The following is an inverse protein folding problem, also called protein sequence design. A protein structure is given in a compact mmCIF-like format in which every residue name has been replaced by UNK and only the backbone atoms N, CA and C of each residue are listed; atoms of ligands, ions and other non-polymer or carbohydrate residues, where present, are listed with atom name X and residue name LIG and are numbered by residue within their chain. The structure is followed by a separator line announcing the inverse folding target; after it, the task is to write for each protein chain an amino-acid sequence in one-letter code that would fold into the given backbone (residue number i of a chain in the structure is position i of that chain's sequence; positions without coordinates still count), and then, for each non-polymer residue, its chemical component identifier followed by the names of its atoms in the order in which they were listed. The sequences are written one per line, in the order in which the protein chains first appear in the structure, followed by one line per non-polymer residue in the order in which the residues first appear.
data_IF_815037936956
#
_entry.id   IF_815037936956
#
_cell.length_a   1.000
_cell.length_b   1.000
_cell.length_c   1.000
_cell.angle_alpha   90.00
_cell.angle_beta   90.00
_cell.angle_gamma   90.00
#
_symmetry.space_group_name_H-M   'P 1'
#
loop_
_entity.id
_entity.type
_entity.pdbx_description
1 polymer ?
#
# COMPACT_ATOMS: atom_id res chain seq x y z
N UNK A 1 -10.16 11.92 -6.78
CA UNK A 1 -10.12 11.28 -5.20
C UNK A 1 -11.00 11.64 -3.82
N UNK A 2 -11.58 11.38 -2.68
CA UNK A 2 -12.31 11.53 -1.89
C UNK A 2 -11.84 12.87 -1.45
N UNK A 3 -13.10 13.87 -1.01
CA UNK A 3 -12.36 15.17 -0.99
C UNK A 3 -11.39 15.12 0.79
N UNK A 4 -10.27 15.79 0.01
CA UNK A 4 -9.25 16.00 1.13
C UNK A 4 -10.07 16.74 2.44
N UNK A 5 -9.17 15.99 3.02
CA UNK A 5 -9.73 16.67 4.95
C UNK A 5 -11.47 16.33 4.94
N UNK A 6 -11.87 15.26 4.55
CA UNK A 6 -13.48 14.97 5.01
C UNK A 6 -13.83 15.24 6.44
N UNK A 7 -12.91 15.01 7.29
CA UNK A 7 -13.38 15.08 8.64
C UNK A 7 -13.37 16.53 9.36
N UNK A 8 -13.34 17.54 8.73
CA UNK A 8 -13.13 18.78 9.12
C UNK A 8 -15.00 19.34 9.12
N UNK A 9 -15.52 18.61 8.40
CA UNK A 9 -17.02 18.99 8.23
C UNK A 9 -17.73 19.05 9.89
N UNK A 10 -16.94 18.10 10.80
CA UNK A 10 -17.12 17.87 11.88
C UNK A 10 -17.37 18.87 13.18
N UNK A 11 -16.19 19.60 12.34
CA UNK A 11 -15.74 21.08 13.48
C UNK A 11 -15.46 20.41 14.61
N UNK A 12 -14.69 19.56 14.88
CA UNK A 12 -14.41 18.75 15.68
C UNK A 12 -12.52 18.89 16.27
N UNK A 13 -12.14 19.96 16.93
CA UNK A 13 -10.64 19.66 16.79
C UNK A 13 -9.81 18.30 17.68
N UNK A 14 -10.53 18.53 18.27
CA UNK A 14 -9.59 16.90 18.95
C UNK A 14 -9.61 15.56 17.90
N UNK A 15 -10.74 15.38 17.00
CA UNK A 15 -11.07 14.82 15.91
C UNK A 15 -9.44 15.17 15.23
N UNK A 16 -9.57 16.44 14.47
CA UNK A 16 -8.73 16.92 13.79
C UNK A 16 -7.28 16.81 13.87
N UNK A 17 -6.77 17.22 15.21
CA UNK A 17 -5.38 16.63 16.06
C UNK A 17 -4.96 15.05 15.91
N UNK A 18 -6.36 14.06 16.48
CA UNK A 18 -6.10 12.66 15.92
C UNK A 18 -5.60 12.25 14.57
N UNK A 19 -6.18 12.91 13.97
CA UNK A 19 -6.58 12.45 12.33
C UNK A 19 -4.86 12.88 11.97
N UNK A 20 -4.11 14.25 12.24
CA UNK A 20 -2.97 14.67 12.02
C UNK A 20 -2.46 14.29 12.67
N UNK A 21 -2.22 13.63 14.15
CA UNK A 21 -1.32 12.88 14.40
C UNK A 21 -1.09 11.32 13.78
N UNK A 22 -2.09 10.75 13.56
CA UNK A 22 -2.17 9.59 12.92
C UNK A 22 -1.06 9.62 11.36
N UNK A 23 -1.92 10.41 10.77
CA UNK A 23 -1.28 10.97 8.83
C UNK A 23 0.43 10.92 9.50
N UNK A 24 0.91 11.10 10.25
CA UNK A 24 2.54 11.85 10.40
C UNK A 24 2.95 10.66 11.38
N UNK A 25 2.39 9.84 12.05
CA UNK A 25 2.85 8.61 13.20
C UNK A 25 3.11 7.80 12.56
N UNK A 26 1.87 7.44 11.23
CA UNK A 26 1.48 5.86 11.27
C UNK A 26 2.71 5.38 10.66
N UNK A 27 2.95 4.04 11.34
CA UNK A 27 4.19 2.93 10.56
C UNK A 27 3.40 2.43 9.38
N UNK A 28 2.24 2.35 9.20
CA UNK A 28 1.33 1.39 8.37
C UNK A 28 1.31 2.47 6.82
N UNK A 29 1.16 3.85 7.37
CA UNK A 29 1.23 5.33 6.23
C UNK A 29 2.74 4.94 5.70
N UNK A 30 3.41 4.84 6.95
CA UNK A 30 4.93 5.06 6.13
C UNK A 30 5.69 4.53 5.34
N UNK A 31 4.69 3.20 5.84
CA UNK A 31 5.56 1.93 5.01
C UNK A 31 4.66 1.67 3.66
N UNK A 32 3.77 2.08 3.33
CA UNK A 32 3.16 2.07 2.03
C UNK A 32 3.77 3.72 0.81
N UNK A 33 4.28 4.30 1.81
CA UNK A 33 5.28 5.34 1.37
C UNK A 33 6.15 4.87 0.80
N UNK A 34 6.59 4.59 1.82
CA UNK A 34 8.25 3.69 0.89
C UNK A 34 7.90 2.77 -0.19
N UNK A 35 6.42 2.00 -0.35
CA UNK A 35 6.09 1.22 -1.55
C UNK A 35 6.09 2.33 -2.12
N UNK A 36 5.58 3.37 -1.87
CA UNK A 36 5.59 3.95 -3.41
C UNK A 36 7.02 4.57 -4.30
N UNK A 37 7.74 5.03 -3.48
CA UNK A 37 8.90 5.67 -3.32
C UNK A 37 10.18 4.47 -4.57
N UNK A 38 9.57 2.86 -4.12
CA UNK A 38 10.19 1.47 -4.42
C UNK A 38 9.78 1.56 -6.01
N UNK A 39 8.57 1.72 -5.49
CA UNK A 39 7.57 1.70 -7.01
C UNK A 39 8.45 2.45 -8.53
N UNK A 40 8.53 3.87 -7.83
CA UNK A 40 9.22 4.84 -8.85
C UNK A 40 10.61 4.74 -9.14
N UNK A 41 11.64 4.04 -7.76
CA UNK A 41 13.06 3.58 -8.12
C UNK A 41 12.49 2.58 -9.05
N UNK A 42 12.12 1.31 -8.97
CA UNK A 42 12.03 0.59 -10.19
C UNK A 42 11.39 1.23 -11.82
N UNK A 43 10.72 1.86 -11.52
CA UNK A 43 9.66 2.75 -12.90
C UNK A 43 11.64 3.51 -13.99
N UNK A 44 12.42 3.88 -12.69
CA UNK A 44 13.68 4.57 -13.40
C UNK A 44 14.82 3.69 -13.86
N UNK A 45 14.28 2.49 -12.99
CA UNK A 45 15.46 1.55 -13.17
C UNK A 45 15.38 0.77 -14.76
N UNK A 46 14.02 1.00 -14.46
CA UNK A 46 13.66 0.29 -16.36
C UNK A 46 13.69 0.83 -17.57
N UNK A 47 13.41 2.38 -16.92
CA UNK A 47 13.66 3.64 -18.06
C UNK A 47 15.36 3.84 -18.46
N UNK A 48 15.80 3.49 -17.40
CA UNK A 48 17.80 3.86 -17.27
C UNK A 48 18.49 2.28 -18.17
N UNK A 49 17.80 1.21 -17.96
CA UNK A 49 17.92 0.20 -19.11
C UNK A 49 17.98 0.52 -20.29
N UNK A 50 16.77 1.45 -20.77
CA UNK A 50 16.25 1.54 -22.17
C UNK A 50 17.49 2.46 -22.63
N UNK A 51 18.29 3.29 -22.11
CA UNK A 51 19.34 4.20 -22.66
C UNK A 51 20.47 3.85 -22.56
N UNK A 52 21.24 4.50 -23.29
CA UNK A 52 23.07 4.11 -23.53
C UNK A 52 23.76 3.88 -22.17
N UNK A 53 24.02 2.55 -22.20
CA UNK A 53 25.02 1.85 -21.30
C UNK A 53 26.18 2.35 -21.04
N UNK A 54 26.94 3.10 -20.35
CA UNK A 54 28.56 3.14 -20.75
C UNK A 54 29.56 2.81 -19.12
N UNK A 55 30.62 1.93 -19.43
CA UNK A 55 31.37 1.69 -18.33
C UNK A 55 33.18 1.49 -18.81
N UNK A 56 34.09 1.82 -17.70
CA UNK A 56 35.04 1.51 -18.25
C UNK A 56 35.47 0.34 -18.03
N UNK A 57 36.66 -0.35 -18.68
CA UNK A 57 36.42 -1.95 -18.47
C UNK A 57 38.36 -2.15 -18.46
N UNK A 58 38.96 -2.51 -17.36
CA UNK A 58 40.31 -2.99 -17.58
C UNK A 58 40.21 -4.26 -16.84
N UNK A 59 41.39 -5.27 -17.77
CA UNK A 59 41.60 -6.47 -17.85
C UNK A 59 43.09 -6.58 -17.99
N UNK A 60 43.38 -7.86 -17.28
CA UNK A 60 44.42 -8.49 -17.82
C UNK A 60 44.10 -10.16 -17.47
N UNK A 61 44.49 -10.59 -18.74
CA UNK A 61 44.61 -12.09 -18.76
C UNK A 61 45.54 -12.54 -19.36
N UNK A 62 46.13 -13.27 -18.37
CA UNK A 62 47.62 -14.43 -18.76
C UNK A 62 46.81 -15.60 -18.88
N UNK A 63 47.45 -16.10 -20.05
CA UNK A 63 46.82 -17.39 -20.37
C UNK A 63 48.05 -17.91 -21.68
N UNK A 64 47.84 -19.63 -21.26
CA UNK A 64 48.55 -20.48 -22.04
C UNK A 64 47.84 -20.90 -23.08
N UNK A 65 47.96 -20.64 -24.36
CA UNK A 65 47.36 -20.97 -25.74
C UNK A 65 47.72 -22.59 -25.83
N UNK A 66 46.59 -23.64 -26.68
CA UNK A 66 46.06 -24.69 -26.99
C UNK A 66 47.43 -24.88 -27.63
N UNK A 67 48.63 -26.11 -27.63
CA UNK A 67 49.41 -26.28 -29.12
C UNK A 67 48.28 -26.77 -30.15
N UNK A 68 47.12 -27.64 -29.72
CA UNK A 68 46.55 -27.81 -30.36
C UNK A 68 45.08 -27.32 -30.54
N UNK A 69 45.21 -25.90 -30.54
CA UNK A 69 43.93 -25.15 -30.62
C UNK A 69 43.98 -24.26 -31.77
N UNK A 70 43.34 -23.53 -32.27
CA UNK A 70 43.58 -22.77 -33.48
C UNK A 70 44.66 -22.04 -33.96
N UNK A 71 44.78 -20.75 -32.18
CA UNK A 71 45.89 -20.51 -32.01
C UNK A 71 47.61 -21.02 -31.94
N UNK A 72 47.17 -22.61 -31.67
CA UNK A 72 48.29 -23.64 -31.41
C UNK A 72 49.55 -22.69 -32.13
N UNK A 73 50.02 -22.85 -33.25
CA UNK A 73 50.80 -23.26 -34.35
C UNK A 73 51.52 -22.00 -34.27
N UNK A 74 50.64 -20.74 -33.92
CA UNK A 74 51.23 -19.08 -34.26
C UNK A 74 51.57 -18.75 -33.10
N UNK A 75 51.51 -19.30 -31.63
CA UNK A 75 51.47 -18.91 -30.34
C UNK A 75 52.96 -19.54 -29.80
N UNK A 76 53.21 -21.05 -30.35
CA UNK A 76 54.36 -21.26 -30.13
C UNK A 76 55.75 -20.76 -30.93
N UNK A 77 55.63 -20.28 -31.70
CA UNK A 77 56.96 -19.76 -32.10
C UNK A 77 56.35 -18.77 -33.71
N UNK A 78 56.14 -17.40 -32.87
CA UNK A 78 55.32 -16.44 -33.97
C UNK A 78 56.08 -15.08 -33.36
N UNK A 79 57.07 -14.53 -33.88
CA UNK A 79 57.68 -13.46 -32.84
C UNK A 79 57.26 -12.25 -33.29
N UNK A 80 56.97 -12.69 -35.03
CA UNK A 80 56.82 -10.89 -35.50
C UNK A 80 55.18 -10.89 -35.21
N UNK A 81 54.33 -12.10 -34.99
CA UNK A 81 52.85 -11.55 -34.03
C UNK A 81 52.95 -11.05 -32.82
N UNK A 82 54.08 -11.20 -32.11
CA UNK A 82 54.05 -10.88 -30.86
C UNK A 82 53.67 -12.32 -29.30
N UNK A 83 54.47 -13.35 -30.09
CA UNK A 83 54.12 -14.72 -29.40
C UNK A 83 55.00 -15.31 -29.59
N UNK A 84 55.38 -15.13 -28.56
CA UNK A 84 56.85 -15.95 -28.26
C UNK A 84 57.11 -17.00 -27.08
N UNK A 85 56.12 -17.72 -27.65
CA UNK A 85 55.81 -19.23 -26.86
C UNK A 85 54.80 -19.01 -25.98
N UNK A 86 54.12 -20.14 -24.99
CA UNK A 86 52.87 -20.68 -24.94
C UNK A 86 51.86 -19.64 -24.37
N UNK A 87 52.58 -18.73 -23.40
CA UNK A 87 52.31 -17.79 -22.49
C UNK A 87 52.30 -16.84 -23.20
N UNK A 88 51.60 -15.87 -22.70
CA UNK A 88 51.30 -14.92 -23.13
C UNK A 88 50.54 -13.75 -22.21
N UNK A 89 50.64 -12.76 -22.05
CA UNK A 89 49.51 -11.65 -20.76
C UNK A 89 48.87 -10.30 -22.11
N UNK A 90 47.48 -10.53 -22.09
CA UNK A 90 46.95 -9.41 -22.45
C UNK A 90 46.29 -8.58 -21.81
N UNK A 91 46.33 -7.49 -22.16
CA UNK A 91 45.95 -6.55 -20.81
C UNK A 91 45.07 -5.34 -21.93
N UNK A 92 43.98 -5.03 -21.54
CA UNK A 92 42.78 -4.40 -22.12
C UNK A 92 42.25 -3.44 -20.98
N UNK A 93 42.46 -2.31 -21.83
CA UNK A 93 41.82 -0.62 -21.12
C UNK A 93 40.85 -0.40 -22.06
N UNK A 94 39.89 0.44 -21.40
CA UNK A 94 38.97 1.08 -22.45
C UNK A 94 37.51 1.52 -21.95
N UNK A 95 36.81 2.01 -22.62
CA UNK A 95 35.43 2.12 -22.58
C UNK A 95 34.19 1.19 -23.22
N UNK A 96 33.42 0.72 -22.65
CA UNK A 96 32.44 -0.16 -23.40
C UNK A 96 30.92 0.94 -23.33
N UNK A 97 30.12 0.94 -24.55
CA UNK A 97 29.01 1.47 -24.45
C UNK A 97 28.10 0.48 -24.98
N UNK A 98 26.96 0.23 -24.52
CA UNK A 98 25.79 -0.31 -25.72
C UNK A 98 25.15 0.32 -25.37
N UNK A 99 23.90 0.04 -26.49
CA UNK A 99 22.27 0.65 -26.24
C UNK A 99 21.65 -0.24 -26.76
N UNK A 100 20.65 -0.89 -26.41
CA UNK A 100 19.25 -1.41 -26.98
C UNK A 100 18.13 -0.36 -27.93
N UNK A 101 18.52 -1.18 -29.40
CA UNK A 101 17.29 -0.05 -30.06
C UNK A 101 15.94 -0.73 -29.97
N UNK A 102 14.91 -0.23 -28.86
CA UNK A 102 13.54 -0.69 -28.94
C UNK A 102 12.75 -0.43 -29.96
N UNK A 103 12.46 -0.90 -31.12
CA UNK A 103 12.05 -0.83 -32.56
C UNK A 103 10.27 -1.36 -32.23
N UNK A 104 10.54 -2.30 -31.57
CA UNK A 104 8.60 -3.00 -31.29
C UNK A 104 8.46 -2.75 -29.98
N UNK A 105 8.70 -1.95 -29.32
CA UNK A 105 8.51 -1.57 -28.02
C UNK A 105 8.52 -2.62 -26.78
N UNK A 106 9.33 -3.17 -27.26
CA UNK A 106 9.35 -4.32 -25.58
C UNK A 106 9.54 -3.52 -24.62
N UNK A 107 10.54 -2.24 -24.74
CA UNK A 107 11.65 -1.63 -23.56
C UNK A 107 9.83 -0.90 -23.06
N UNK A 108 9.63 0.38 -24.07
CA UNK A 108 8.39 1.02 -23.84
C UNK A 108 7.34 0.91 -22.85
N UNK A 109 7.01 -0.99 -23.23
CA UNK A 109 6.00 -1.06 -22.79
C UNK A 109 5.77 -1.87 -21.27
N UNK A 110 7.41 -2.15 -21.49
CA UNK A 110 7.62 -3.06 -20.01
C UNK A 110 8.13 -1.30 -18.98
N UNK A 111 8.41 -0.43 -19.55
CA UNK A 111 8.27 0.92 -18.77
C UNK A 111 6.88 1.31 -18.52
N UNK A 112 6.32 1.40 -19.29
CA UNK A 112 4.90 1.26 -19.59
C UNK A 112 3.88 0.78 -18.07
N UNK A 113 4.50 -0.50 -18.21
CA UNK A 113 3.79 -1.05 -17.49
C UNK A 113 4.15 -1.26 -15.91
N UNK A 114 5.09 -0.63 -15.58
CA UNK A 114 5.92 -0.03 -14.48
C UNK A 114 5.45 1.10 -13.88
N UNK A 115 4.97 2.02 -14.64
CA UNK A 115 4.61 3.14 -14.68
C UNK A 115 2.98 3.04 -13.99
N UNK A 116 2.03 2.24 -15.04
CA UNK A 116 0.72 1.85 -14.22
C UNK A 116 0.66 1.30 -13.14
N UNK A 117 1.68 0.25 -12.89
CA UNK A 117 2.33 -0.20 -11.50
C UNK A 117 2.82 0.90 -10.24
N UNK A 118 3.26 1.64 -10.51
CA UNK A 118 3.67 2.93 -9.71
C UNK A 118 2.38 3.73 -9.39
N UNK A 119 1.83 3.97 -10.64
CA UNK A 119 0.29 4.58 -10.19
C UNK A 119 -0.64 4.22 -9.49
N UNK A 120 -0.69 3.11 -9.64
CA UNK A 120 -1.40 2.18 -8.57
C UNK A 120 -1.11 1.52 -7.06
N UNK A 121 0.22 1.81 -6.97
CA UNK A 121 0.76 1.93 -5.47
C UNK A 121 0.56 3.37 -5.04
N UNK A 122 0.36 4.20 -5.49
CA UNK A 122 0.05 5.94 -5.26
C UNK A 122 -1.59 5.42 -5.13
N UNK A 123 -2.02 5.01 -5.57
CA UNK A 123 -3.93 4.76 -5.54
C UNK A 123 -3.72 3.98 -4.11
N UNK A 124 -3.32 3.18 -3.96
CA UNK A 124 -3.06 2.05 -2.50
C UNK A 124 -2.27 3.01 -1.62
N UNK A 125 -2.02 4.13 -1.58
CA UNK A 125 -1.30 4.87 -0.41
C UNK A 125 -2.80 5.94 -0.26
N UNK A 126 -3.47 6.11 -1.21
CA UNK A 126 -4.19 7.04 -1.06
C UNK A 126 -5.81 6.49 -0.13
N UNK A 127 -5.72 4.92 -0.32
CA UNK A 127 -6.98 3.80 -0.16
C UNK A 127 -6.38 4.29 1.25
N UNK A 128 -4.82 3.56 2.09
CA UNK A 128 -4.61 3.32 3.04
C UNK A 128 -4.78 4.85 3.96
N UNK A 129 -4.35 6.06 3.06
CA UNK A 129 -4.59 7.60 3.89
C UNK A 129 -6.29 7.46 4.13
N UNK A 130 -7.11 6.73 3.52
CA UNK A 130 -8.45 7.38 3.49
C UNK A 130 -9.09 6.12 4.69
N UNK A 131 -8.33 4.92 4.97
CA UNK A 131 -9.11 4.04 5.63
C UNK A 131 -8.71 4.26 7.07
N UNK A 132 -7.31 5.05 7.14
CA UNK A 132 -6.60 5.57 8.68
C UNK A 132 -7.64 6.61 9.09
N UNK A 133 -7.81 7.36 8.08
CA UNK A 133 -8.71 9.07 8.82
C UNK A 133 -10.26 8.46 9.43
N UNK A 134 -10.39 7.34 8.34
CA UNK A 134 -12.24 6.54 8.84
C UNK A 134 -11.86 5.76 10.31
N UNK A 135 -11.20 4.89 10.33
CA UNK A 135 -10.54 4.54 11.40
C UNK A 135 -10.60 4.93 12.81
N UNK A 136 -9.64 6.15 12.71
CA UNK A 136 -9.92 6.94 13.65
C UNK A 136 -11.42 7.87 13.94
N UNK A 137 -11.37 8.01 13.09
CA UNK A 137 -12.86 8.58 13.36
C UNK A 137 -13.76 8.11 14.03
N UNK A 138 -14.20 6.46 13.74
CA UNK A 138 -15.07 5.44 13.63
C UNK A 138 -14.89 5.26 15.43
N UNK A 139 -13.35 5.04 15.68
CA UNK A 139 -12.97 4.60 16.97
C UNK A 139 -13.46 6.03 17.87
N UNK A 140 -13.13 7.19 17.57
CA UNK A 140 -13.13 8.36 18.07
C UNK A 140 -14.34 8.35 18.54
N UNK A 141 -15.67 8.71 17.60
CA UNK A 141 -16.80 8.69 18.16
C UNK A 141 -17.58 7.51 18.82
N UNK A 142 -17.07 6.20 18.63
CA UNK A 142 -17.47 5.24 19.22
C UNK A 142 -17.12 5.67 20.84
N UNK A 143 -16.19 5.71 20.80
CA UNK A 143 -14.95 6.20 22.69
C UNK A 143 -16.03 7.34 22.90
N UNK A 144 -16.43 8.67 22.51
CA UNK A 144 -17.34 9.78 22.25
C UNK A 144 -18.91 9.04 22.94
N UNK A 145 -19.59 8.35 22.28
CA UNK A 145 -20.68 7.66 22.51
C UNK A 145 -20.86 6.74 24.06
N UNK A 146 -19.26 5.63 24.08
CA UNK A 146 -19.19 5.57 25.51
C UNK A 146 -18.54 6.34 26.82
N UNK A 147 -18.38 7.41 26.49
CA UNK A 147 -18.41 8.80 27.37
C UNK A 147 -20.13 9.07 27.89
N UNK A 148 -20.71 9.44 26.83
CA UNK A 148 -22.59 10.01 27.41
C UNK A 148 -22.93 8.43 27.87
N UNK A 149 -22.69 7.21 27.68
CA UNK A 149 -23.23 5.79 28.13
C UNK A 149 -22.58 5.95 29.26
N UNK A 150 -21.65 6.07 29.52
CA UNK A 150 -21.31 6.46 31.20
C UNK A 150 -21.52 7.44 32.18
N UNK A 151 -22.01 8.81 31.46
CA UNK A 151 -22.32 9.56 32.23
C UNK A 151 -24.07 9.17 32.77
N UNK A 152 -24.64 8.54 31.73
CA UNK A 152 -26.18 7.97 31.61
C UNK A 152 -26.50 6.89 33.03
N UNK A 153 -25.23 6.01 32.69
CA UNK A 153 -24.82 4.88 33.84
C UNK A 153 -24.86 5.30 35.20
N UNK A 154 -23.89 6.73 35.07
CA UNK A 154 -23.75 7.04 36.43
C UNK A 154 -25.22 7.81 37.22
N UNK A 155 -25.70 8.19 36.48
CA UNK A 155 -26.93 9.57 36.72
C UNK A 155 -27.65 8.20 37.36
N UNK A 156 -27.96 7.22 36.32
CA UNK A 156 -28.89 5.81 36.65
C UNK A 156 -28.64 5.55 38.16
N UNK A 157 -26.97 5.47 38.53
CA UNK A 157 -26.57 4.80 39.54
C UNK A 157 -27.20 5.49 41.06
N UNK A 158 -27.00 6.61 40.41
CA UNK A 158 -27.39 7.48 41.66
C UNK A 158 -28.39 7.46 42.13
N UNK A 159 -29.78 7.87 40.99
CA UNK A 159 -31.04 7.29 41.66
C UNK A 159 -31.29 5.91 42.00
N UNK A 160 -30.90 4.84 41.88
CA UNK A 160 -30.82 3.82 42.56
C UNK A 160 -30.45 2.86 43.36
N UNK A 161 -29.54 3.88 43.68
CA UNK A 161 -28.67 3.76 45.14
C UNK A 161 -29.69 4.39 46.42
N UNK A 162 -29.81 6.07 45.45
CA UNK A 162 -31.21 6.94 46.74
C UNK A 162 -32.06 5.72 46.79
N UNK A 163 -32.69 4.58 46.20
CA UNK A 163 -34.04 3.57 46.25
C UNK A 163 -33.67 2.48 47.61
N UNK A 164 -32.12 2.76 46.98
CA UNK A 164 -31.33 1.18 47.81
C UNK A 164 -31.12 1.51 49.31
N UNK A 165 -30.55 2.80 50.13
CA UNK A 165 -30.46 3.67 50.86
C UNK A 165 -32.08 3.84 51.11
N UNK A 166 -33.53 4.36 51.07
CA UNK A 166 -34.57 4.43 51.02
C UNK A 166 -34.82 3.14 51.62
N UNK A 167 -35.08 1.77 51.02
CA UNK A 167 -35.58 0.73 51.39
C UNK A 167 -35.13 -0.12 53.07
N UNK A 168 -33.38 0.45 53.12
CA UNK A 168 -32.37 -0.28 53.83
C UNK A 168 -33.17 0.72 54.74
N UNK A 169 -33.07 1.91 54.90
CA UNK A 169 -33.70 2.45 55.96
C UNK A 169 -34.97 2.06 56.55
N UNK A 170 -35.99 1.84 55.66
CA UNK A 170 -37.41 1.19 56.19
C UNK A 170 -37.67 -0.10 56.77
N UNK A 171 -36.94 -1.00 56.11
CA UNK A 171 -35.88 -2.34 57.15
C UNK A 171 -35.49 -2.50 58.24
N UNK A 172 -34.70 -1.04 58.61
CA UNK A 172 -33.97 -0.85 59.95
C UNK A 172 -35.07 -0.48 60.90
N UNK A 173 -35.99 0.18 60.70
CA UNK A 173 -37.21 0.81 61.69
C UNK A 173 -38.17 -0.02 61.08
N UNK A 174 -38.42 -1.36 60.63
CA UNK A 174 -39.56 -2.41 60.80
C UNK A 174 -40.58 -2.15 60.02
N UNK A 175 -40.51 -1.07 59.11
CA UNK A 175 -41.76 -0.05 57.99
C UNK A 175 -41.76 -1.25 56.82
N UNK A 176 -40.83 -2.20 55.80
CA UNK A 176 -40.55 -2.87 54.93
C UNK A 176 -40.09 -4.40 55.31
N UNK A 177 -40.41 -5.01 54.60
CA UNK A 177 -40.01 -6.57 54.26
C UNK A 177 -38.36 -6.46 53.71
N UNK A 178 -37.88 -7.12 54.08
CA UNK A 178 -36.27 -7.26 53.06
C UNK A 178 -36.24 -7.33 51.40
N UNK A 179 -37.47 -8.03 50.79
CA UNK A 179 -37.47 -8.37 49.76
C UNK A 179 -37.06 -7.07 48.91
N UNK A 180 -37.77 -5.95 48.70
CA UNK A 180 -37.86 -4.89 48.13
C UNK A 180 -36.42 -4.10 48.51
N UNK A 181 -35.94 -4.76 49.53
CA UNK A 181 -34.20 -4.18 49.57
C UNK A 181 -33.36 -4.29 48.88
N UNK A 182 -33.67 -5.78 48.87
CA UNK A 182 -32.63 -6.95 48.04
C UNK A 182 -32.75 -6.91 46.00
N UNK A 183 -33.83 -6.88 45.98
CA UNK A 183 -34.43 -6.07 44.54
C UNK A 183 -33.55 -4.88 43.93
N UNK A 184 -33.77 -4.15 45.13
CA UNK A 184 -32.92 -2.88 44.42
C UNK A 184 -31.87 -2.87 44.74
N UNK A 185 -30.96 -3.26 45.30
CA UNK A 185 -29.75 -3.76 45.61
C UNK A 185 -29.25 -4.59 44.28
N UNK A 186 -29.85 -5.68 43.91
CA UNK A 186 -29.79 -6.51 42.68
C UNK A 186 -29.39 -5.72 41.74
N UNK A 187 -30.63 -4.35 41.12
CA UNK A 187 -30.26 -3.76 40.46
C UNK A 187 -29.39 -2.59 40.42
N UNK A 188 -28.74 -2.45 41.36
CA UNK A 188 -27.66 -1.40 41.33
C UNK A 188 -26.24 -2.18 41.16
N UNK A 189 -26.06 -3.81 41.70
CA UNK A 189 -25.38 -4.20 41.30
C UNK A 189 -24.93 -4.05 39.87
N UNK A 190 -26.34 -4.55 39.15
CA UNK A 190 -26.37 -4.50 37.18
C UNK A 190 -25.97 -3.31 36.36
N UNK A 191 -26.37 -2.33 37.01
CA UNK A 191 -25.46 -0.78 36.69
C UNK A 191 -24.35 -0.96 37.12
N UNK A 192 -23.86 -1.02 38.37
CA UNK A 192 -21.98 -1.37 38.49
C UNK A 192 -21.90 -2.01 37.68
N UNK A 193 -21.82 -3.13 37.55
CA UNK A 193 -21.33 -4.09 35.88
C UNK A 193 -21.45 -3.77 34.70
N UNK A 194 -22.44 -2.59 34.42
CA UNK A 194 -22.34 -2.06 33.14
C UNK A 194 -21.22 -0.93 33.24
N UNK A 195 -21.58 -0.33 34.17
CA UNK A 195 -19.77 0.84 34.25
C UNK A 195 -18.98 0.41 34.08
N UNK A 196 -18.71 -0.78 35.04
CA UNK A 196 -17.23 -1.44 34.63
C UNK A 196 -17.04 -2.00 33.28
N UNK A 197 -18.35 -2.71 32.73
CA UNK A 197 -18.04 -2.86 31.18
C UNK A 197 -18.04 -1.58 30.27
N UNK A 198 -18.16 -0.36 30.15
CA UNK A 198 -18.33 0.50 29.57
C UNK A 198 -17.23 1.43 29.57
N UNK A 199 -16.54 1.49 30.79
CA UNK A 199 -14.97 1.96 31.33
C UNK A 199 -13.77 0.88 30.28
N UNK A 200 -14.40 -0.45 30.67
CA UNK A 200 -13.39 -1.25 29.79
C UNK A 200 -13.25 -1.06 28.53
N UNK A 201 -14.55 -0.76 27.52
CA UNK A 201 -14.58 -0.25 26.39
C UNK A 201 -13.74 0.70 26.18
N UNK A 202 -13.62 1.98 26.64
CA UNK A 202 -13.32 3.42 26.84
C UNK A 202 -11.66 3.40 26.64
N UNK A 203 -11.18 2.47 27.82
CA UNK A 203 -9.90 1.78 27.42
C UNK A 203 -9.18 1.03 26.50
N UNK A 204 -10.19 -0.07 26.00
CA UNK A 204 -9.83 -0.71 24.44
C UNK A 204 -9.78 0.20 24.01
N UNK A 205 -10.53 1.10 23.49
CA UNK A 205 -11.39 2.51 22.55
C UNK A 205 -9.75 2.83 22.32
N UNK A 206 -9.44 3.36 23.45
CA UNK A 206 -8.01 4.38 23.57
C UNK A 206 -6.73 3.68 23.20
N UNK A 207 -6.54 2.65 23.48
CA UNK A 207 -5.49 1.26 23.21
C UNK A 207 -5.62 1.04 21.53
N UNK A 208 -6.78 1.24 20.79
CA UNK A 208 -7.04 0.47 19.54
C UNK A 208 -6.83 2.43 18.93
N UNK A 209 -6.83 3.35 19.35
CA UNK A 209 -6.58 4.57 18.87
C UNK A 209 -4.91 4.69 19.00
N UNK A 210 -4.72 4.44 19.89
CA UNK A 210 -3.11 5.07 20.30
C UNK A 210 -2.26 3.95 19.03
N UNK A 211 -2.63 2.44 19.18
CA UNK A 211 -2.07 1.88 18.10
C UNK A 211 -2.26 2.42 16.65
N UNK A 212 -3.35 2.67 16.01
CA UNK A 212 -3.77 3.54 14.90
C UNK A 212 -2.28 4.43 14.51
N UNK A 213 -2.50 5.57 15.26
CA UNK A 213 -1.38 6.77 15.68
C UNK A 213 -0.29 6.59 15.64
N UNK A 214 -0.03 5.28 15.84
CA UNK A 214 1.38 5.08 15.86
C UNK A 214 2.02 5.43 16.82
N UNK A 215 1.16 6.06 18.37
CA UNK A 215 2.11 6.89 19.63
C UNK A 215 2.53 5.60 20.26
N UNK A 216 3.69 5.71 21.51
CA UNK A 216 3.83 5.76 22.62
C UNK A 216 2.75 5.87 23.29
N UNK A 217 3.10 5.10 24.68
CA UNK A 217 2.28 4.48 26.08
C UNK A 217 1.82 5.80 26.59
N UNK A 218 2.22 6.92 26.60
CA UNK A 218 2.08 8.29 26.97
C UNK A 218 2.17 9.21 26.01
N UNK A 219 2.09 9.36 24.66
CA UNK A 219 1.93 10.41 23.71
C UNK A 219 0.41 10.46 23.15
N UNK A 220 -0.19 9.86 23.59
CA UNK A 220 -1.44 9.93 23.21
C UNK A 220 -2.22 11.30 24.02
N UNK A 221 -3.02 11.93 23.37
CA UNK A 221 -3.52 13.39 23.88
C UNK A 221 -4.86 12.73 24.92
N UNK A 222 -5.06 13.39 26.09
CA UNK A 222 -6.26 13.20 26.75
C UNK A 222 -7.34 13.40 25.60
N UNK A 223 -8.17 12.36 25.49
CA UNK A 223 -9.47 12.73 24.78
C UNK A 223 -10.63 12.90 26.06
N UNK A 224 -11.10 14.30 25.68
CA UNK A 224 -12.10 14.99 26.93
C UNK A 224 -13.39 14.24 26.24
N UNK A 225 -14.33 14.21 26.71
CA UNK A 225 -16.12 14.22 26.24
C UNK A 225 -16.63 15.22 25.67
N UNK A 226 -16.93 15.07 24.44
CA UNK A 226 -17.99 16.53 23.38
C UNK A 226 -18.72 15.99 23.16
N UNK A 227 -20.23 16.64 22.95
CA UNK A 227 -21.62 16.36 22.02
C UNK A 227 -20.90 15.57 20.84
N UNK A 228 -21.91 14.53 20.50
CA UNK A 228 -21.67 14.10 19.02
C UNK A 228 -22.67 15.07 18.35
N UNK A 229 -21.75 14.63 16.84
CA UNK A 229 -22.51 15.70 15.75
C UNK A 229 -23.83 15.33 15.09
N UNK A 230 -24.27 16.32 15.04
CA UNK A 230 -25.84 15.83 14.53
C UNK A 230 -24.95 16.00 13.22
N UNK A 231 -25.50 15.23 12.37
CA UNK A 231 -25.07 14.37 11.10
C UNK A 231 -26.64 14.57 10.68
N UNK A 232 -26.90 15.18 9.24
CA UNK A 232 -27.41 15.56 8.57
C UNK A 232 -27.69 14.23 7.05
N UNK A 233 -28.49 13.64 7.32
CA UNK A 233 -28.54 12.01 6.88
C UNK A 233 -28.74 12.64 5.10
N UNK A 234 -28.62 13.27 4.59
CA UNK A 234 -28.78 13.52 3.31
C UNK A 234 -28.09 12.04 2.48
N UNK A 235 -29.00 10.71 2.25
CA UNK A 235 -27.77 10.29 1.40
C UNK A 235 -28.29 10.62 0.05
N UNK A 236 -27.09 10.39 -0.93
CA UNK A 236 -28.01 10.72 -2.26
C UNK A 236 -29.33 9.82 -2.46
N UNK A 237 -30.48 10.07 -3.55
CA UNK A 237 -31.18 9.13 -3.75
C UNK A 237 -30.80 8.41 -5.06
N UNK A 238 -30.04 8.36 -5.75
CA UNK A 238 -29.01 7.62 -6.45
C UNK A 238 -27.68 7.50 -6.60
N UNK A 239 -27.01 6.23 -6.06
CA UNK A 239 -25.70 6.16 -6.23
C UNK A 239 -25.12 6.02 -7.35
N UNK A 240 -24.70 7.72 -7.79
CA UNK A 240 -24.02 7.66 -9.08
C UNK A 240 -22.52 6.72 -8.83
N UNK A 241 -22.64 6.37 -10.46
CA UNK A 241 -21.33 5.93 -10.60
C UNK A 241 -19.64 6.45 -10.68
N UNK A 242 -20.07 8.17 -10.64
CA UNK A 242 -19.38 9.04 -9.96
C UNK A 242 -19.16 8.50 -8.85
N UNK A 243 -19.63 8.08 -7.97
CA UNK A 243 -19.08 7.66 -6.08
C UNK A 243 -17.51 6.73 -6.30
N UNK A 244 -18.08 5.22 -7.07
CA UNK A 244 -17.34 4.53 -7.54
C UNK A 244 -15.78 4.85 -7.94
N UNK A 245 -16.29 5.91 -9.25
CA UNK A 245 -15.03 6.52 -9.71
C UNK A 245 -13.83 7.11 -9.02
N UNK A 246 -14.49 7.50 -7.57
CA UNK A 246 -13.86 8.38 -6.59
C UNK A 246 -13.01 7.62 -5.85
N UNK A 247 -13.16 6.39 -6.04
CA UNK A 247 -12.71 5.05 -4.57
C UNK A 247 -11.19 5.00 -5.10
N UNK A 248 -9.92 5.15 -4.20
CA UNK A 248 -9.04 4.96 -4.34
C UNK A 248 -8.50 3.64 -4.97
N UNK A 249 -9.31 2.68 -4.09
CA UNK A 249 -8.85 1.02 -4.28
C UNK A 249 -9.06 0.58 -5.69
N UNK A 250 -10.55 1.38 -6.08
CA UNK A 250 -11.08 0.78 -7.55
C UNK A 250 -9.78 1.37 -8.66
N UNK A 251 -9.24 2.85 -8.72
CA UNK A 251 -8.38 3.44 -9.33
C UNK A 251 -6.90 2.47 -9.46
N UNK A 252 -6.76 1.54 -8.29
CA UNK A 252 -5.01 0.70 -8.01
C UNK A 252 -5.73 0.13 -9.24
N UNK A 253 -6.89 -0.71 -8.81
CA UNK A 253 -7.35 -1.82 -9.61
C UNK A 253 -6.88 -1.80 -11.79
N UNK A 254 -7.42 -0.47 -11.35
CA UNK A 254 -7.65 -0.10 -12.98
C UNK A 254 -6.36 -0.02 -13.54
N UNK A 255 -5.52 0.84 -12.27
CA UNK A 255 -3.47 1.17 -12.94
C UNK A 255 -3.14 -0.37 -13.05
N UNK A 256 -3.37 -1.24 -12.02
CA UNK A 256 -3.25 -3.10 -12.52
C UNK A 256 -3.41 -3.57 -13.75
N UNK A 257 -4.84 -3.50 -13.80
CA UNK A 257 -5.08 -3.74 -15.38
C UNK A 257 -4.46 -3.55 -16.34
N UNK A 258 -4.29 -2.03 -16.44
CA UNK A 258 -3.18 -1.50 -17.41
C UNK A 258 -1.99 -1.53 -17.91
N UNK A 259 -1.25 -1.60 -16.43
CA UNK A 259 0.27 -2.66 -16.15
C UNK A 259 0.25 -3.57 -16.81
N UNK A 260 -0.50 -4.92 -16.70
CA UNK A 260 -0.71 -6.12 -17.06
C UNK A 260 -0.80 -6.28 -18.52
N UNK A 261 -1.78 -5.34 -18.94
CA UNK A 261 -1.51 -5.40 -20.36
C UNK A 261 -0.89 -4.97 -20.96
N UNK A 262 -0.23 -3.87 -20.94
CA UNK A 262 1.77 -3.54 -20.94
C UNK A 262 2.62 -4.60 -20.90
N UNK A 263 2.56 -5.32 -19.89
CA UNK A 263 3.42 -6.65 -19.88
C UNK A 263 2.82 -7.45 -20.90
N UNK A 264 1.78 -7.80 -21.09
CA UNK A 264 1.44 -8.72 -22.56
C UNK A 264 1.92 -8.06 -23.75
N UNK A 265 2.13 -6.53 -23.96
CA UNK A 265 3.19 -6.04 -25.31
C UNK A 265 3.75 -6.16 -25.22
N UNK A 266 4.89 -6.42 -23.96
CA UNK A 266 6.39 -6.31 -23.78
C UNK A 266 6.51 -7.68 -24.03
N UNK A 267 6.03 -8.62 -23.53
CA UNK A 267 5.73 -10.36 -24.17
C UNK A 267 5.66 -10.80 -25.24
N UNK A 268 4.40 -9.70 -25.98
CA UNK A 268 4.83 -9.96 -27.53
C UNK A 268 5.93 -9.55 -28.51
N UNK A 269 6.31 -8.36 -27.62
CA UNK A 269 7.58 -7.56 -28.59
C UNK A 269 8.84 -8.96 -28.60
N UNK A 270 9.09 -9.57 -27.55
CA UNK A 270 10.32 -10.55 -27.19
C UNK A 270 10.02 -11.42 -28.75
N UNK A 271 8.68 -11.54 -29.57
CA UNK A 271 8.96 -12.47 -31.01
C UNK A 271 9.77 -11.57 -32.03
N UNK A 272 10.09 -10.52 -31.82
CA UNK A 272 10.45 -9.71 -32.82
C UNK A 272 11.82 -9.75 -32.67
N UNK A 273 12.86 -9.34 -33.80
CA UNK A 273 14.16 -9.69 -33.57
C UNK A 273 14.75 -8.15 -32.59
N UNK A 274 15.12 -8.88 -32.33
CA UNK A 274 16.00 -6.99 -31.15
C UNK A 274 17.96 -6.64 -31.97
N UNK A 275 17.48 -5.35 -31.53
CA UNK A 275 18.76 -4.84 -32.77
C UNK A 275 19.75 -4.15 -31.20
N UNK A 276 20.51 -4.33 -31.36
CA UNK A 276 21.97 -3.53 -30.25
C UNK A 276 23.18 -2.83 -30.79
N UNK A 277 23.45 -1.69 -30.27
CA UNK A 277 24.86 -1.81 -31.00
C UNK A 277 25.63 -1.77 -29.39
N UNK A 278 27.30 -2.26 -29.56
CA UNK A 278 28.05 -2.50 -28.98
C UNK A 278 29.24 -1.36 -29.46
N UNK A 279 29.89 -0.67 -28.64
CA UNK A 279 30.90 0.33 -28.90
C UNK A 279 31.87 -0.50 -27.63
N UNK A 280 33.30 -0.24 -28.34
CA UNK A 280 34.15 -0.68 -27.52
C UNK A 280 35.58 0.81 -28.07
N UNK A 281 35.91 1.79 -27.33
CA UNK A 281 37.39 2.17 -27.37
C UNK A 281 38.28 2.09 -26.44
N UNK A 282 39.16 1.75 -27.05
CA UNK A 282 40.61 1.64 -25.74
C UNK A 282 41.80 1.58 -26.36
N UNK A 283 42.77 0.88 -25.64
CA UNK A 283 43.51 0.36 -25.80
C UNK A 283 43.74 -1.62 -25.11
N UNK A 284 44.13 -2.18 -26.42
CA UNK A 284 44.59 -3.84 -26.12
C UNK A 284 46.09 -3.74 -26.55
N UNK A 285 46.83 -4.81 -25.82
CA UNK A 285 47.76 -5.20 -25.95
C UNK A 285 48.28 -6.46 -25.61
N UNK A 286 48.85 -7.61 -26.13
CA UNK A 286 49.19 -8.85 -25.92
C UNK A 286 50.59 -8.45 -25.06
N UNK A 287 51.65 -7.77 -25.06
CA UNK A 287 52.44 -7.17 -23.95
C UNK A 287 52.16 -5.75 -22.86
N UNK A 288 52.28 -6.13 -21.86
CA UNK A 288 51.87 -5.62 -21.19
C UNK A 288 52.61 -3.88 -21.01
N UNK A 289 54.02 -3.52 -20.95
CA UNK A 289 54.60 -2.23 -21.92
C UNK A 289 54.22 -1.84 -22.99
N UNK A 290 53.83 -2.43 -23.83
CA UNK A 290 52.88 -1.33 -25.14
C UNK A 290 51.70 -0.96 -25.13
N UNK A 291 50.70 -1.57 -23.73
CA UNK A 291 49.14 -1.04 -23.94
C UNK A 291 49.71 -0.08 -24.00
N UNK A 292 50.07 1.39 -23.69
CA UNK A 292 49.72 2.76 -23.59
C UNK A 292 50.53 3.69 -25.00
N UNK A 293 50.96 2.41 -25.62
CA UNK A 293 51.51 2.93 -27.47
C UNK A 293 50.43 2.96 -28.50
N UNK A 294 50.60 4.46 -28.86
CA UNK A 294 49.44 4.33 -29.54
C UNK A 294 48.99 3.51 -30.33
N UNK A 295 49.96 2.58 -31.25
CA UNK A 295 49.57 1.26 -31.60
C UNK A 295 48.83 0.56 -31.21
N UNK A 296 48.42 0.36 -29.70
CA UNK A 296 47.60 -0.58 -29.23
C UNK A 296 45.73 0.00 -28.87
N UNK A 297 45.53 1.81 -29.64
CA UNK A 297 44.52 1.68 -30.32
C UNK A 297 43.65 1.34 -30.91
N UNK A 298 42.43 0.55 -29.98
CA UNK A 298 41.29 -0.06 -30.56
C UNK A 298 39.88 0.32 -30.83
N UNK A 299 39.19 0.29 -31.67
CA UNK A 299 37.78 0.90 -32.08
C UNK A 299 37.44 0.13 -32.22
N UNK A 300 36.05 -0.66 -31.95
CA UNK A 300 35.24 -1.60 -31.88
C UNK A 300 33.73 -0.78 -32.12
N UNK A 301 32.96 -1.13 -33.38
CA UNK A 301 31.67 -0.96 -33.60
C UNK A 301 30.67 -2.28 -33.62
N UNK A 302 30.24 -2.61 -33.03
CA UNK A 302 29.61 -3.88 -32.96
C UNK A 302 27.72 -4.13 -33.28
N UNK A 303 27.31 -3.85 -34.06
CA UNK A 303 25.53 -4.01 -34.70
C UNK A 303 24.92 -5.26 -34.64
N UNK A 304 24.41 -5.33 -33.36
CA UNK A 304 24.06 -7.48 -33.45
C UNK A 304 22.31 -7.11 -34.03
N UNK A 305 22.24 -8.06 -34.67
CA UNK A 305 20.78 -8.53 -34.18
C UNK A 305 20.98 -10.13 -34.08
N UNK A 306 19.43 -10.33 -33.15
CA UNK A 306 19.13 -11.46 -32.85
C UNK A 306 18.05 -11.63 -32.54
N UNK A 307 17.14 -12.67 -34.19
CA UNK A 307 15.95 -13.37 -33.83
C UNK A 307 15.68 -14.48 -33.43
N UNK A 308 14.88 -14.76 -32.94
CA UNK A 308 14.55 -16.18 -32.20
C UNK A 308 13.64 -17.43 -33.05
N UNK A 309 14.60 -18.17 -33.43
CA UNK A 309 14.01 -19.19 -34.93
C UNK A 309 13.49 -20.27 -34.00
N UNK A 310 14.43 -20.63 -32.62
CA UNK A 310 13.28 -21.88 -32.33
C UNK A 310 13.70 -21.80 -30.27
N UNK A 311 13.08 -21.77 -29.78
CA UNK A 311 13.56 -21.56 -28.40
C UNK A 311 12.77 -22.87 -27.09
N UNK A 312 11.65 -23.63 -27.84
CA UNK A 312 11.46 -24.54 -27.06
C UNK A 312 10.49 -24.23 -27.03
N UNK A 313 9.38 -23.57 -26.93
CA UNK A 313 8.29 -23.16 -26.37
C UNK A 313 8.44 -22.21 -25.30
N UNK A 314 9.58 -21.60 -25.12
CA UNK A 314 9.59 -20.29 -23.71
C UNK A 314 9.19 -19.30 -24.02
N UNK A 315 8.87 -18.17 -24.97
CA UNK A 315 8.25 -16.89 -25.72
C UNK A 315 6.97 -17.47 -25.42
N UNK A 316 6.30 -18.61 -25.88
CA UNK A 316 4.96 -18.82 -26.02
C UNK A 316 4.27 -18.70 -24.53
N UNK A 317 5.14 -19.47 -23.62
CA UNK A 317 5.01 -20.11 -22.33
C UNK A 317 4.85 -18.40 -21.45
N UNK A 318 5.97 -17.67 -21.71
CA UNK A 318 5.98 -16.56 -21.66
C UNK A 318 4.91 -15.72 -21.83
N UNK A 319 4.58 -14.94 -23.29
CA UNK A 319 2.84 -14.46 -23.40
C UNK A 319 1.73 -14.94 -22.93
N UNK A 320 1.64 -16.78 -22.76
CA UNK A 320 0.57 -17.08 -22.41
C UNK A 320 0.37 -16.50 -20.72
N UNK A 321 1.44 -17.08 -20.14
CA UNK A 321 1.41 -16.20 -18.66
C UNK A 321 1.50 -14.66 -18.49
N UNK A 322 1.47 -13.89 -19.77
CA UNK A 322 1.43 -12.33 -19.30
C UNK A 322 -0.13 -12.53 -19.56
N UNK A 323 -0.80 -12.77 -20.59
CA UNK A 323 -2.21 -12.88 -20.54
C UNK A 323 -2.60 -13.61 -19.58
N UNK A 324 -2.35 -14.63 -19.19
CA UNK A 324 -3.23 -15.13 -17.57
C UNK A 324 -3.01 -14.04 -16.40
N UNK A 325 -2.01 -13.53 -16.25
CA UNK A 325 -1.87 -12.84 -15.58
C UNK A 325 -2.92 -11.31 -15.60
N UNK A 326 -2.63 -11.14 -16.66
CA UNK A 326 -4.09 -9.60 -17.37
C UNK A 326 -5.03 -10.44 -17.13
N UNK A 327 -5.59 -10.98 -17.35
CA UNK A 327 -7.18 -11.77 -17.38
C UNK A 327 -7.72 -12.08 -15.79
N UNK A 328 -6.45 -12.45 -14.92
CA UNK A 328 -6.55 -12.43 -13.37
C UNK A 328 -6.63 -10.99 -12.93
N UNK A 329 -6.10 -10.48 -13.14
CA UNK A 329 -6.40 -8.50 -12.97
C UNK A 329 -7.40 -8.30 -13.45
N UNK A 330 -7.89 -8.60 -14.72
CA UNK A 330 -9.20 -8.38 -14.43
C UNK A 330 -10.43 -8.47 -14.11
N UNK A 331 -10.79 -10.18 -13.59
CA UNK A 331 -11.16 -10.49 -12.58
C UNK A 331 -11.24 -9.59 -11.20
N UNK A 332 -10.07 -9.90 -10.81
CA UNK A 332 -9.72 -9.10 -9.48
C UNK A 332 -10.26 -7.54 -9.52
N UNK A 333 -10.64 -6.63 -10.46
CA UNK A 333 -11.16 -5.41 -10.90
C UNK A 333 -12.34 -5.72 -10.78
N UNK A 334 -13.46 -6.50 -11.58
CA UNK A 334 -14.48 -6.64 -11.92
C UNK A 334 -15.36 -7.18 -10.13
N UNK A 335 -14.33 -8.40 -9.50
CA UNK A 335 -14.89 -8.12 -7.89
C UNK A 335 -14.23 -7.08 -7.27
N UNK A 336 -13.22 -6.11 -7.43
CA UNK A 336 -13.62 -4.92 -6.40
C UNK A 336 -15.03 -3.79 -6.76
N UNK A 337 -15.01 -3.95 -7.87
CA UNK A 337 -16.37 -3.40 -7.95
C UNK A 337 -17.60 -3.82 -7.59
N UNK A 338 -17.73 -4.78 -7.02
CA UNK A 338 -18.65 -5.45 -7.14
C UNK A 338 -18.57 -5.39 -5.28
N UNK A 339 -17.74 -5.25 -4.70
CA UNK A 339 -17.46 -5.80 -3.07
C UNK A 339 -17.33 -3.62 -2.99
N UNK A 340 -17.30 -3.27 -3.95
CA UNK A 340 -17.35 -1.56 -3.73
C UNK A 340 -19.06 -1.41 -3.51
N UNK A 341 -19.85 -2.04 -4.81
CA UNK A 341 -21.14 -1.37 -4.44
C UNK A 341 -21.91 -2.22 -3.75
N UNK A 342 -21.28 -3.55 -3.22
CA UNK A 342 -22.06 -3.90 -2.04
C UNK A 342 -21.42 -3.22 -1.12
N UNK A 343 -20.83 -2.75 -0.71
CA UNK A 343 -20.66 -1.90 0.87
C UNK A 343 -21.01 -0.91 0.81
N UNK A 344 -21.27 -0.10 -0.18
CA UNK A 344 -22.15 1.64 -0.41
C UNK A 344 -23.55 0.90 -0.31
N UNK A 345 -23.92 -0.24 -0.92
CA UNK A 345 -25.62 -0.82 -0.07
C UNK A 345 -25.91 -0.86 1.23
N UNK A 346 -25.10 -1.75 1.91
CA UNK A 346 -25.01 -2.17 3.09
C UNK A 346 -24.94 -0.66 4.16
N UNK A 347 -24.30 -0.13 3.71
CA UNK A 347 -23.56 1.35 4.50
C UNK A 347 -25.34 2.41 4.50
N UNK A 348 -25.35 2.50 3.14
CA UNK A 348 -26.52 2.88 3.05
C UNK A 348 -27.96 2.42 3.39
N UNK A 349 -28.16 1.13 3.53
CA UNK A 349 -29.16 0.62 4.29
C UNK A 349 -29.22 0.94 5.92
N UNK A 350 -27.91 0.38 6.44
CA UNK A 350 -27.69 0.99 7.66
C UNK A 350 -27.93 2.49 8.41
N UNK A 351 -27.82 3.17 7.20
CA UNK A 351 -28.07 4.67 7.71
C UNK A 351 -29.58 4.54 7.84
N UNK A 352 -29.91 4.26 6.90
CA UNK A 352 -31.26 4.69 7.09
C UNK A 352 -32.23 3.68 8.31
N UNK A 353 -31.58 2.54 8.49
CA UNK A 353 -32.51 2.24 9.90
C UNK A 353 -32.12 2.46 11.10
N UNK A 354 -31.09 3.47 11.06
CA UNK A 354 -30.83 4.11 12.61
C UNK A 354 -31.13 5.51 12.65
N UNK A 355 -31.52 5.90 11.27
CA UNK A 355 -32.28 6.95 11.22
C UNK A 355 -33.62 6.74 11.60
N UNK A 356 -34.27 5.66 11.08
CA UNK A 356 -35.79 5.27 11.43
C UNK A 356 -35.37 4.67 13.14
N UNK A 357 -34.54 3.95 13.34
CA UNK A 357 -34.60 3.61 15.27
C UNK A 357 -34.68 5.09 15.88
N UNK A 358 -33.64 6.20 15.04
CA UNK A 358 -33.66 7.43 15.72
C UNK A 358 -35.06 7.70 16.03
N UNK A 359 -35.89 7.91 15.01
CA UNK A 359 -37.09 8.82 14.66
C UNK A 359 -38.05 7.97 16.16
N UNK A 360 -38.39 6.61 16.01
CA UNK A 360 -38.77 5.96 17.19
C UNK A 360 -38.71 5.88 18.27
N UNK A 361 -37.12 5.73 18.48
CA UNK A 361 -37.05 6.30 19.96
C UNK A 361 -37.00 7.51 20.44
N UNK A 362 -36.73 8.81 19.49
CA UNK A 362 -37.41 9.96 20.19
C UNK A 362 -38.62 9.71 20.32
N UNK A 363 -39.79 9.33 19.92
CA UNK A 363 -41.23 9.27 19.88
C UNK A 363 -41.35 8.34 21.15
N UNK A 364 -40.54 7.54 21.62
CA UNK A 364 -40.59 6.64 22.63
C UNK A 364 -40.42 7.52 23.95
N UNK A 365 -39.25 8.31 23.78
CA UNK A 365 -38.77 9.24 25.26
C UNK A 365 -40.15 10.46 25.15
N UNK A 366 -40.31 10.76 24.44
CA UNK A 366 -41.45 11.95 24.69
C UNK A 366 -42.92 11.00 24.86
N UNK A 367 -43.37 9.61 24.63
CA UNK A 367 -44.12 8.89 25.30
C UNK A 367 -44.03 8.30 26.65
N UNK A 368 -42.92 8.23 27.09
CA UNK A 368 -42.55 7.81 28.65
C UNK A 368 -42.41 9.51 29.31
N UNK A 369 -42.44 10.90 29.09
CA UNK A 369 -42.62 12.16 29.53
C UNK A 369 -43.33 11.87 30.12
N UNK A 370 -44.96 11.81 28.77
CA UNK A 370 -46.32 11.84 29.36
C UNK A 370 -46.88 10.91 30.50
N UNK A 371 -45.89 9.69 30.95
CA UNK A 371 -46.01 8.71 32.07
C UNK A 371 -45.81 8.81 33.33
N UNK A 372 -45.22 10.41 33.66
CA UNK A 372 -44.23 10.59 35.22
C UNK A 372 -45.28 11.68 35.38
#
# INVERSE_FOLDING_TARGET
WPQAQWWRQFNDPQLNSLIEATLSGSHNLAEVKLREEKAQSQTELLEGRSQLQMAALGMINRQRASANGFLGPYALDAPRLGMDGPYYTEATIGLVAGLDLDLWGEHRSAVAAAIGAQNAVIAETAAVELSLTTGVAQLYYSMQASYQMLDLLQQTHDVIDYAVKAHQSKVAHGLEAKVPYHGARAQLLAVDKQIVAVEGQIKETRESLRALIGAGAKDLPEIKPVALPTVDTGIPATLSYDLLARRPDLQAMRWYVQASLNQVEAARALFYPSFDIKVFFGLDAIHIDQLFKSTSRQINFIPGLRLPLFDGGRLNANLEGARATSNMMIERYNQSVLNAVRDVAINGTRLQTLNEQRVMQMERVDATHYTQ
#
